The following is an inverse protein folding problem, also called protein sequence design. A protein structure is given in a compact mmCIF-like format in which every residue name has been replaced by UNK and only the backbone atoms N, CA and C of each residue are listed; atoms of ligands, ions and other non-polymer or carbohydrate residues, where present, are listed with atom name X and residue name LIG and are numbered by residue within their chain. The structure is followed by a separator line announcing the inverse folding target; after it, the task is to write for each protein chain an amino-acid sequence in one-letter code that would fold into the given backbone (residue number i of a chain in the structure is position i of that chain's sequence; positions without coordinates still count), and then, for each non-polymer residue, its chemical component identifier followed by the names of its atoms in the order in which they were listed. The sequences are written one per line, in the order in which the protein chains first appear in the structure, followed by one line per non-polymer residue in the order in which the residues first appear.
data_IF_399503426104
#
_entry.id   IF_399503426104
#
_cell.length_a   1.000
_cell.length_b   1.000
_cell.length_c   1.000
_cell.angle_alpha   90.00
_cell.angle_beta   90.00
_cell.angle_gamma   90.00
#
_symmetry.space_group_name_H-M   'P 1'
#
loop_
_entity.id
_entity.type
_entity.pdbx_description
1 polymer ?
#
# COMPACT_ATOMS: atom_id res chain seq x y z
N UNK A 1 22.36 -20.41 14.31
CA UNK A 1 22.12 -20.33 15.06
C UNK A 1 23.41 -20.41 16.38
N UNK A 2 24.51 -21.30 15.91
CA UNK A 2 25.97 -21.11 17.34
C UNK A 2 26.38 -19.80 17.38
N UNK A 3 26.12 -18.90 15.58
CA UNK A 3 27.15 -17.57 15.72
C UNK A 3 26.55 -16.25 16.19
N UNK A 4 25.42 -16.86 16.69
CA UNK A 4 24.47 -15.74 17.26
C UNK A 4 24.25 -16.41 18.81
N UNK A 5 25.01 -17.52 19.48
CA UNK A 5 24.49 -18.32 20.90
C UNK A 5 26.36 -16.99 20.74
N UNK A 6 27.00 -17.38 20.18
CA UNK A 6 28.41 -17.11 20.94
C UNK A 6 28.34 -15.30 20.74
N UNK A 7 28.10 -15.24 20.10
CA UNK A 7 27.99 -13.36 20.50
C UNK A 7 27.22 -12.78 21.56
N UNK A 8 26.12 -13.68 22.01
CA UNK A 8 25.67 -13.36 23.34
C UNK A 8 26.12 -13.88 24.44
N UNK A 9 26.84 -15.41 24.87
CA UNK A 9 28.19 -15.31 25.50
C UNK A 9 29.27 -14.47 25.69
N UNK A 10 29.77 -13.46 24.36
CA UNK A 10 30.63 -13.08 24.88
C UNK A 10 30.00 -11.42 25.15
N UNK A 11 28.97 -10.53 24.55
CA UNK A 11 28.26 -9.83 25.67
C UNK A 11 27.70 -9.88 27.14
N UNK A 12 27.39 -10.96 27.29
CA UNK A 12 27.14 -11.32 28.55
C UNK A 12 28.30 -11.15 29.58
N UNK A 13 30.06 -11.61 28.96
CA UNK A 13 31.40 -11.97 29.51
C UNK A 13 31.71 -10.16 29.75
N UNK A 14 31.47 -9.65 28.55
CA UNK A 14 31.87 -8.22 28.39
C UNK A 14 31.09 -7.39 29.87
N UNK A 15 29.81 -7.54 29.79
CA UNK A 15 28.80 -6.95 31.12
C UNK A 15 28.92 -7.26 32.20
N UNK A 16 29.74 -8.80 32.54
CA UNK A 16 29.97 -8.91 34.08
C UNK A 16 31.46 -8.52 34.26
N UNK A 17 32.28 -8.76 33.38
CA UNK A 17 33.52 -7.76 33.16
C UNK A 17 33.85 -6.32 33.61
N UNK A 18 32.49 -5.62 33.03
CA UNK A 18 32.19 -4.00 33.43
C UNK A 18 31.28 -3.99 34.83
N UNK A 19 31.04 -5.20 35.19
CA UNK A 19 30.55 -5.28 36.67
C UNK A 19 31.15 -4.63 37.61
N UNK A 20 32.03 -5.95 37.23
CA UNK A 20 33.17 -5.77 38.36
C UNK A 20 34.07 -4.99 37.98
N UNK A 21 34.44 -4.10 37.09
CA UNK A 21 35.44 -3.02 37.25
C UNK A 21 34.01 -1.79 37.75
N UNK A 22 33.49 -1.47 37.46
CA UNK A 22 32.72 -0.40 38.13
C UNK A 22 32.43 -0.86 39.64
N UNK A 23 32.34 -1.93 40.11
CA UNK A 23 32.06 -2.07 41.80
C UNK A 23 33.47 -2.25 42.55
N UNK A 24 34.70 -1.74 41.67
CA UNK A 24 35.71 -1.18 42.73
C UNK A 24 36.27 -0.50 42.02
N UNK A 25 35.54 1.04 41.17
CA UNK A 25 35.63 2.18 40.65
C UNK A 25 36.64 2.97 41.68
N UNK A 26 36.57 2.95 42.67
CA UNK A 26 37.44 3.99 44.03
C UNK A 26 38.80 2.65 43.73
N UNK A 27 39.43 1.98 43.36
CA UNK A 27 40.53 1.15 43.51
C UNK A 27 41.44 0.82 42.29
N UNK A 28 40.61 1.02 41.02
CA UNK A 28 41.37 0.40 39.94
C UNK A 28 42.55 1.18 39.32
N UNK A 29 43.46 0.04 38.70
CA UNK A 29 44.39 0.60 38.38
C UNK A 29 44.62 1.75 37.19
N UNK A 30 45.56 2.02 36.78
CA UNK A 30 45.23 3.29 35.56
C UNK A 30 45.43 2.00 34.25
N UNK A 31 45.34 0.94 33.96
CA UNK A 31 44.99 0.17 32.75
C UNK A 31 43.40 -0.78 33.03
N UNK A 32 42.96 -0.80 34.35
CA UNK A 32 41.95 -1.20 34.69
C UNK A 32 40.40 -0.19 34.10
N UNK A 33 41.27 1.21 34.79
CA UNK A 33 40.50 2.18 34.49
C UNK A 33 40.42 2.25 32.69
N UNK A 34 41.37 2.13 32.11
CA UNK A 34 41.43 2.64 30.48
C UNK A 34 40.49 1.50 30.07
N UNK A 35 40.59 0.18 30.55
CA UNK A 35 40.06 -1.04 29.90
C UNK A 35 37.99 -0.68 30.34
N UNK A 36 37.97 0.19 31.80
CA UNK A 36 36.53 0.72 31.66
C UNK A 36 35.87 1.43 30.91
N UNK A 37 36.57 2.34 30.63
CA UNK A 37 36.47 3.49 30.14
C UNK A 37 36.24 3.36 28.44
N UNK A 38 36.69 1.97 27.90
CA UNK A 38 36.54 1.31 26.61
C UNK A 38 35.35 0.65 26.51
N UNK A 39 34.72 -0.21 27.55
CA UNK A 39 33.86 -0.74 27.57
C UNK A 39 32.77 0.06 28.30
N UNK A 40 32.65 0.93 28.51
CA UNK A 40 31.08 1.70 28.79
C UNK A 40 31.41 2.74 27.40
N UNK A 41 32.46 3.12 26.31
CA UNK A 41 31.93 3.79 25.33
C UNK A 41 31.38 2.95 24.13
N UNK A 42 31.64 1.33 24.15
CA UNK A 42 31.43 0.69 23.77
C UNK A 42 29.94 0.28 23.95
N UNK A 43 29.38 0.17 25.16
CA UNK A 43 27.81 -0.19 25.73
C UNK A 43 27.34 1.22 25.37
N UNK A 44 27.30 2.17 25.55
CA UNK A 44 26.85 3.85 24.90
C UNK A 44 27.00 3.93 23.28
N UNK A 45 27.75 3.20 22.48
CA UNK A 45 27.67 3.18 21.05
C UNK A 45 26.52 1.91 20.42
N UNK A 46 26.74 1.11 21.06
CA UNK A 46 26.06 -0.21 21.29
C UNK A 46 24.36 -0.02 21.48
N UNK A 47 24.51 1.11 22.63
CA UNK A 47 22.97 1.11 23.45
C UNK A 47 22.06 2.48 21.96
N UNK A 48 23.38 3.14 21.83
CA UNK A 48 22.51 4.62 20.75
C UNK A 48 22.17 4.14 19.04
N UNK A 49 23.02 3.03 18.95
CA UNK A 49 22.77 2.19 17.55
C UNK A 49 21.11 1.38 17.95
N UNK A 50 20.88 0.36 19.48
CA UNK A 50 19.98 0.16 19.14
C UNK A 50 18.63 1.52 19.35
N UNK A 51 18.52 2.27 19.65
CA UNK A 51 17.71 3.33 19.92
C UNK A 51 17.11 4.01 18.85
N UNK A 52 18.37 3.95 17.88
CA UNK A 52 17.96 4.30 16.70
C UNK A 52 17.39 3.22 15.21
N UNK A 53 17.98 2.00 15.69
CA UNK A 53 17.19 0.95 15.05
C UNK A 53 15.55 0.58 15.47
N UNK A 54 15.68 0.45 16.84
CA UNK A 54 14.31 0.54 17.51
C UNK A 54 13.38 1.41 16.86
N UNK A 55 13.81 2.67 17.07
CA UNK A 55 12.65 4.03 16.32
C UNK A 55 12.48 3.85 14.96
N UNK A 56 13.25 3.31 14.37
CA UNK A 56 13.35 3.02 12.51
C UNK A 56 12.28 1.90 12.27
N UNK A 57 12.67 1.03 13.20
CA UNK A 57 11.40 0.20 13.50
C UNK A 57 9.75 0.36 13.64
N UNK A 58 9.87 0.98 14.71
CA UNK A 58 8.79 1.55 15.31
C UNK A 58 7.72 2.54 13.95
N UNK A 59 8.58 3.25 13.32
CA UNK A 59 8.29 3.96 12.32
C UNK A 59 7.72 3.26 11.00
N UNK A 60 8.57 2.39 10.85
CA UNK A 60 8.47 1.31 9.71
C UNK A 60 6.94 0.44 9.74
N UNK A 61 6.51 0.16 11.32
CA UNK A 61 5.36 0.00 12.00
C UNK A 61 4.50 0.66 11.63
N UNK A 62 4.65 1.78 11.76
CA UNK A 62 3.09 2.67 11.94
C UNK A 62 3.07 2.84 10.24
N UNK A 63 3.66 3.31 9.97
CA UNK A 63 3.90 3.23 8.04
C UNK A 63 3.20 2.20 7.38
N UNK A 64 3.24 1.15 8.13
CA UNK A 64 2.34 -0.14 7.83
C UNK A 64 1.36 -0.77 8.31
N UNK A 65 1.25 -0.12 9.12
CA UNK A 65 -0.55 -0.05 10.18
C UNK A 65 -1.26 1.23 9.29
N UNK A 66 -0.76 2.32 8.92
CA UNK A 66 -1.16 3.23 8.29
C UNK A 66 -1.78 2.18 6.62
N UNK A 67 -0.69 2.30 6.36
CA UNK A 67 -1.01 1.16 4.84
C UNK A 67 -2.24 0.58 4.88
N UNK A 68 -2.54 -0.62 5.80
CA UNK A 68 -3.17 -1.51 5.73
C UNK A 68 -4.62 -0.86 6.25
N UNK A 69 -4.80 0.31 7.42
CA UNK A 69 -5.88 1.11 7.42
C UNK A 69 -6.24 1.57 5.94
N UNK A 70 -5.84 1.99 5.21
CA UNK A 70 -5.90 2.34 3.92
C UNK A 70 -6.71 1.62 3.43
N UNK A 71 -5.81 0.43 3.31
CA UNK A 71 -6.15 -0.84 2.56
C UNK A 71 -7.77 -1.60 2.95
N UNK A 72 -7.55 -1.56 4.19
CA UNK A 72 -9.07 -2.27 4.58
C UNK A 72 -10.08 -0.67 4.17
N UNK A 73 -9.83 0.34 4.50
CA UNK A 73 -10.98 1.32 4.18
C UNK A 73 -11.45 0.85 2.38
N UNK A 74 -10.38 0.97 1.44
CA UNK A 74 -10.43 0.86 -0.13
C UNK A 74 -11.40 -0.39 -0.31
N UNK A 75 -11.30 -1.52 0.54
CA UNK A 75 -12.10 -3.16 0.47
C UNK A 75 -13.40 -2.49 1.16
N UNK A 76 -13.54 -1.88 2.19
CA UNK A 76 -15.18 -1.81 2.69
C UNK A 76 -15.51 -0.80 1.49
N UNK A 77 -15.13 0.32 0.78
CA UNK A 77 -15.81 1.37 0.00
C UNK A 77 -15.84 0.16 -1.12
N UNK A 78 -15.37 -0.71 -1.76
CA UNK A 78 -15.39 -1.64 -2.89
C UNK A 78 -16.90 -2.65 -2.69
N UNK A 79 -16.85 -3.16 -1.24
CA UNK A 79 -17.53 -4.00 -1.07
C UNK A 79 -18.89 -3.24 -0.87
N UNK A 80 -18.80 -2.23 -0.15
CA UNK A 80 -20.16 -0.95 -0.76
C UNK A 80 -20.99 -0.64 -1.64
N UNK A 81 -20.05 -0.65 -3.03
CA UNK A 81 -20.39 -0.39 -4.26
C UNK A 81 -20.99 -1.82 -4.72
N UNK A 82 -20.31 -2.59 -4.81
CA UNK A 82 -20.91 -3.57 -5.10
C UNK A 82 -22.06 -4.57 -4.64
N UNK A 83 -22.29 -4.26 -3.62
CA UNK A 83 -23.54 -4.54 -3.05
C UNK A 83 -24.43 -3.55 -3.11
N UNK A 84 -23.89 -1.86 -3.64
CA UNK A 84 -25.10 -0.98 -4.02
C UNK A 84 -25.45 -1.59 -5.77
N UNK A 85 -24.21 -2.05 -6.41
CA UNK A 85 -24.62 -2.59 -8.14
C UNK A 85 -25.52 -3.34 -7.98
N UNK A 86 -25.08 -5.01 -7.24
CA UNK A 86 -26.13 -5.65 -6.44
C UNK A 86 -27.94 -5.53 -6.86
N UNK A 87 -28.14 -4.58 -5.96
CA UNK A 87 -29.18 -4.12 -5.21
C UNK A 87 -29.96 -3.42 -6.97
N UNK A 88 -29.00 -2.80 -7.21
CA UNK A 88 -29.73 -1.40 -8.29
C UNK A 88 -29.70 -2.81 -9.63
N UNK A 89 -29.25 -4.08 -10.28
CA UNK A 89 -29.21 -5.22 -10.49
C UNK A 89 -30.27 -6.03 -10.05
N UNK A 90 -30.89 -6.03 -8.95
CA UNK A 90 -32.09 -7.14 -8.21
C UNK A 90 -33.67 -6.17 -8.79
N UNK A 91 -33.08 -5.15 -8.46
CA UNK A 91 -34.41 -3.41 -8.88
C UNK A 91 -34.51 -3.91 -10.66
N UNK A 92 -33.39 -3.79 -11.19
CA UNK A 92 -34.23 -3.50 -12.86
C UNK A 92 -34.42 -4.95 -13.33
N UNK A 93 -33.74 -6.09 -12.57
CA UNK A 93 -34.26 -7.78 -12.97
C UNK A 93 -36.00 -7.78 -12.44
N UNK A 94 -36.10 -6.92 -11.21
CA UNK A 94 -37.74 -6.58 -10.98
C UNK A 94 -38.63 -5.87 -11.93
N UNK A 95 -37.98 -5.39 -12.68
CA UNK A 95 -38.99 -4.30 -13.44
C UNK A 95 -38.88 -4.88 -14.99
N UNK A 96 -37.99 -5.41 -15.55
CA UNK A 96 -37.57 -6.30 -17.02
C UNK A 96 -39.12 -7.14 -16.62
N UNK A 97 -38.78 -7.80 -15.47
CA UNK A 97 -39.69 -9.42 -14.75
C UNK A 97 -41.18 -9.03 -15.08
N UNK A 98 -41.13 -7.52 -14.29
CA UNK A 98 -42.89 -6.93 -14.20
C UNK A 98 -43.13 -6.50 -16.17
N UNK A 99 -42.20 -5.89 -16.87
CA UNK A 99 -42.59 -5.63 -18.23
C UNK A 99 -42.57 -6.84 -19.33
N UNK A 100 -42.13 -7.60 -19.00
CA UNK A 100 -42.17 -9.24 -19.21
C UNK A 100 -43.27 -9.77 -19.35
N UNK A 101 -44.54 -9.65 -17.85
CA UNK A 101 -45.81 -9.87 -17.77
C UNK A 101 -46.94 -9.08 -18.36
N UNK A 102 -46.34 -7.76 -18.62
CA UNK A 102 -47.35 -6.64 -18.87
C UNK A 102 -47.45 -6.95 -20.61
N UNK A 103 -46.79 -7.14 -21.54
CA UNK A 103 -46.38 -7.54 -22.65
C UNK A 103 -46.54 -8.60 -23.33
N UNK A 104 -46.54 -9.52 -22.33
CA UNK A 104 -47.35 -10.90 -22.98
C UNK A 104 -48.10 -11.20 -23.95
N UNK A 105 -47.18 -11.81 -24.89
CA UNK A 105 -47.25 -12.01 -26.72
C UNK A 105 -46.25 -10.88 -27.32
N UNK A 106 -45.56 -10.31 -26.89
CA UNK A 106 -44.90 -9.52 -27.83
C UNK A 106 -43.55 -10.09 -28.24
N UNK A 107 -43.17 -10.55 -29.04
CA UNK A 107 -41.83 -11.30 -29.25
C UNK A 107 -40.49 -10.32 -28.97
N UNK A 108 -39.65 -10.57 -27.52
CA UNK A 108 -38.21 -9.65 -26.99
C UNK A 108 -37.38 -10.38 -28.59
N UNK A 109 -36.74 -9.23 -28.75
CA UNK A 109 -35.42 -9.10 -29.09
C UNK A 109 -34.65 -9.96 -28.31
N UNK A 110 -34.00 -10.91 -28.15
CA UNK A 110 -33.13 -12.26 -27.77
C UNK A 110 -32.28 -11.37 -26.70
N UNK A 111 -32.46 -11.05 -25.44
CA UNK A 111 -31.98 -10.30 -24.81
C UNK A 111 -30.68 -10.31 -24.25
N UNK A 112 -30.32 -11.94 -24.46
CA UNK A 112 -28.60 -12.16 -24.15
C UNK A 112 -27.96 -11.50 -25.61
N UNK A 113 -28.43 -11.42 -26.65
CA UNK A 113 -27.84 -11.03 -28.18
C UNK A 113 -27.82 -9.35 -27.76
N UNK A 114 -28.55 -8.44 -27.17
CA UNK A 114 -29.02 -7.40 -26.72
C UNK A 114 -27.86 -6.99 -25.71
N UNK A 115 -27.70 -7.67 -24.71
CA UNK A 115 -26.93 -7.41 -23.93
C UNK A 115 -25.15 -7.36 -24.25
N UNK A 116 -25.33 -8.68 -24.95
CA UNK A 116 -23.71 -8.87 -25.68
C UNK A 116 -23.28 -7.30 -26.93
N UNK A 117 -24.40 -7.30 -27.12
CA UNK A 117 -24.23 -6.11 -28.23
C UNK A 117 -23.85 -4.64 -27.27
N UNK A 118 -24.55 -4.64 -26.32
CA UNK A 118 -24.31 -2.90 -25.21
C UNK A 118 -23.34 -3.42 -25.30
N UNK A 119 -22.56 -4.60 -24.31
CA UNK A 119 -21.17 -4.56 -23.61
C UNK A 119 -20.38 -4.55 -24.76
N UNK A 120 -20.16 -5.29 -25.92
CA UNK A 120 -19.60 -5.05 -26.98
C UNK A 120 -19.51 -3.23 -27.29
N UNK A 121 -20.18 -2.25 -27.82
CA UNK A 121 -20.71 -1.17 -28.21
C UNK A 121 -19.81 -0.43 -26.68
N UNK A 122 -19.82 -0.75 -25.14
CA UNK A 122 -19.35 0.04 -24.25
C UNK A 122 -17.90 0.33 -24.49
N UNK A 123 -17.17 -1.46 -24.48
CA UNK A 123 -16.15 -1.60 -25.04
C UNK A 123 -15.27 -1.01 -25.53
N UNK A 124 -16.10 -1.14 -26.82
CA UNK A 124 -15.34 0.22 -28.22
C UNK A 124 -15.52 1.50 -27.61
N UNK A 125 -16.34 2.00 -26.96
CA UNK A 125 -16.42 3.66 -26.78
C UNK A 125 -15.35 3.40 -25.84
N UNK A 126 -15.03 2.78 -24.96
CA UNK A 126 -13.75 2.91 -23.97
C UNK A 126 -12.66 2.79 -24.34
N UNK A 127 -12.30 1.80 -25.87
CA UNK A 127 -11.04 1.82 -26.22
C UNK A 127 -10.75 3.19 -27.44
N UNK A 128 -12.02 4.56 -27.82
CA UNK A 128 -11.87 4.89 -28.23
C UNK A 128 -11.55 6.34 -27.45
N UNK A 129 -11.79 5.91 -26.34
CA UNK A 129 -11.53 7.34 -24.99
C UNK A 129 -9.92 7.17 -25.11
N UNK A 130 -9.97 5.56 -24.65
CA UNK A 130 -7.91 5.56 -24.52
C UNK A 130 -7.57 5.84 -25.43
N UNK A 131 -7.78 5.72 -26.96
CA UNK A 131 -6.93 5.75 -28.14
C UNK A 131 -6.79 7.69 -28.27
N UNK A 132 -8.34 8.67 -27.91
CA UNK A 132 -8.01 9.55 -27.55
C UNK A 132 -6.99 10.73 -26.96
N UNK A 133 -7.33 10.06 -25.48
CA UNK A 133 -6.53 9.98 -24.31
C UNK A 133 -4.85 9.93 -24.83
N UNK A 134 -4.45 9.07 -25.29
CA UNK A 134 -3.47 8.75 -25.43
C UNK A 134 -2.72 9.74 -27.17
N UNK A 135 -3.73 10.00 -27.74
CA UNK A 135 -3.14 10.82 -28.73
C UNK A 135 -3.35 12.27 -28.67
N UNK A 136 -4.13 12.33 -27.54
CA UNK A 136 -4.20 13.91 -26.68
C UNK A 136 -2.78 14.22 -26.04
N UNK A 137 -2.08 13.11 -25.41
CA UNK A 137 -0.72 12.78 -24.60
C UNK A 137 0.56 13.20 -25.51
N UNK A 138 -0.05 12.38 -26.86
CA UNK A 138 1.24 12.81 -28.13
C UNK A 138 1.01 13.99 -28.97
N UNK A 139 0.55 14.84 -28.87
CA UNK A 139 0.56 16.81 -29.25
C UNK A 139 1.35 17.21 -28.38
N UNK A 140 2.25 18.07 -29.34
CA UNK A 140 3.35 18.80 -28.56
C UNK A 140 2.71 19.92 -28.65
N UNK A 141 2.90 21.50 -27.82
CA UNK A 141 1.68 22.14 -27.25
C UNK A 141 2.09 22.90 -28.57
N UNK A 142 2.67 22.68 -29.69
CA UNK A 142 2.54 23.67 -31.07
C UNK A 142 1.78 22.99 -31.97
N UNK A 143 1.20 21.85 -31.83
CA UNK A 143 0.02 21.39 -32.49
C UNK A 143 -1.67 20.83 -32.09
N UNK A 144 -1.38 21.11 -30.54
CA UNK A 144 -2.61 21.79 -29.79
C UNK A 144 -3.22 23.28 -30.09
N UNK A 145 -2.38 24.12 -30.84
CA UNK A 145 -2.57 25.56 -30.89
C UNK A 145 -3.12 25.86 -32.40
N UNK A 146 -3.07 25.28 -32.86
CA UNK A 146 -3.61 24.58 -34.52
C UNK A 146 -4.89 24.04 -34.66
N UNK A 147 -5.15 22.66 -33.78
CA UNK A 147 -6.46 22.29 -33.98
C UNK A 147 -7.75 23.18 -33.20
N UNK A 148 -7.59 24.52 -32.14
CA UNK A 148 -8.57 24.94 -31.91
C UNK A 148 -8.81 26.37 -32.69
N UNK A 149 -8.02 26.09 -33.73
CA UNK A 149 -8.15 27.72 -34.81
C UNK A 149 -9.13 27.06 -36.06
N UNK A 150 -9.16 26.36 -36.33
CA UNK A 150 -10.48 26.09 -37.34
C UNK A 150 -11.65 25.55 -36.78
N UNK A 151 -13.07 26.83 -36.59
CA UNK A 151 -14.60 26.60 -36.29
C UNK A 151 -14.86 26.81 -37.78
N UNK A 152 -15.04 25.42 -38.91
CA UNK A 152 -15.83 25.65 -40.04
C UNK A 152 -17.15 25.93 -39.50
N UNK A 153 -17.64 26.77 -40.05
CA UNK A 153 -19.16 26.86 -40.33
C UNK A 153 -20.05 26.13 -40.54
#
# INVERSE_FOLDING_TARGET
MAERAARARARAEQRDTLLILLARVDRLSSTEGALLAEYTHDELAASDHLRSTTQGQQRALQDRAEQLRAAEDAIREAEHDRDEALAQVAVLGHYLNAIRRELNGVPWPDLPHAVRQLAAEQAATRRLAEMARDRWDELTPSEVLTTLDHPKD
#
